data_IF_520767295728
#
_entry.id   IF_520767295728
#
_cell.length_a   1.000
_cell.length_b   1.000
_cell.length_c   1.000
_cell.angle_alpha   90.00
_cell.angle_beta   90.00
_cell.angle_gamma   90.00
#
_symmetry.space_group_name_H-M   'P 1'
#
loop_
_entity.id
_entity.type
_entity.pdbx_description
1 polymer ?
2 non-polymer ?
3 non-polymer ?
4 non-polymer ?
5 non-polymer ?
6 water ?
#
# COMPACT_ATOMS: atom_id res chain seq x y z
N UNK A 1 -10.37 -14.76 -2.96
CA UNK A 1 -9.14 -14.70 -3.80
C UNK A 1 -8.01 -15.44 -3.14
N UNK A 2 -7.11 -16.01 -3.96
CA UNK A 2 -5.86 -16.59 -3.45
C UNK A 2 -5.04 -15.46 -2.87
N UNK A 3 -4.42 -15.72 -1.75
CA UNK A 3 -3.59 -14.75 -1.07
C UNK A 3 -2.24 -15.41 -0.83
N UNK A 4 -1.23 -14.58 -0.59
CA UNK A 4 0.10 -15.08 -0.27
C UNK A 4 0.93 -15.48 -1.47
N UNK A 5 0.48 -15.11 -2.67
CA UNK A 5 1.23 -15.40 -3.89
C UNK A 5 1.72 -14.09 -4.49
N UNK A 6 3.01 -14.04 -4.86
CA UNK A 6 3.62 -12.82 -5.38
C UNK A 6 4.53 -13.12 -6.55
N UNK A 7 4.50 -12.26 -7.56
CA UNK A 7 5.47 -12.35 -8.68
C UNK A 7 6.60 -11.38 -8.44
N UNK A 8 7.79 -11.92 -8.27
CA UNK A 8 9.01 -11.13 -8.12
C UNK A 8 9.71 -11.09 -9.48
N UNK A 9 10.61 -10.13 -9.64
CA UNK A 9 11.49 -10.19 -10.81
C UNK A 9 12.30 -11.49 -10.79
N UNK A 10 12.60 -12.00 -11.98
CA UNK A 10 13.32 -13.27 -12.08
C UNK A 10 14.71 -13.19 -11.49
N UNK A 11 15.16 -14.29 -10.91
CA UNK A 11 16.56 -14.50 -10.50
C UNK A 11 17.02 -13.42 -9.56
N UNK A 12 16.16 -13.05 -8.63
CA UNK A 12 16.44 -11.92 -7.74
C UNK A 12 16.47 -12.40 -6.29
N UNK A 13 17.46 -11.94 -5.55
CA UNK A 13 17.58 -12.22 -4.15
C UNK A 13 16.52 -11.44 -3.40
N UNK A 14 15.90 -12.11 -2.41
CA UNK A 14 14.90 -11.48 -1.59
C UNK A 14 15.02 -11.97 -0.16
N UNK A 15 14.56 -11.14 0.77
CA UNK A 15 14.50 -11.58 2.17
C UNK A 15 13.11 -12.03 2.51
N UNK A 16 13.00 -13.07 3.34
CA UNK A 16 11.72 -13.48 3.90
C UNK A 16 11.88 -13.66 5.42
N UNK A 17 10.97 -13.03 6.18
CA UNK A 17 11.06 -13.01 7.64
C UNK A 17 9.66 -13.31 8.19
N UNK A 18 9.56 -14.18 9.19
CA UNK A 18 8.31 -14.52 9.77
C UNK A 18 8.32 -14.25 11.30
N UNK A 19 7.20 -13.70 11.74
CA UNK A 19 6.96 -13.37 13.14
C UNK A 19 5.75 -14.17 13.62
N UNK A 20 5.76 -14.53 14.91
CA UNK A 20 4.64 -15.24 15.52
C UNK A 20 3.96 -14.48 16.63
N UNK A 21 2.63 -14.61 16.66
CA UNK A 21 1.77 -13.97 17.68
C UNK A 21 0.57 -14.86 17.93
N UNK A 22 0.80 -16.00 18.57
CA UNK A 22 -0.22 -16.98 18.77
C UNK A 22 0.21 -18.01 19.81
N UNK A 23 -0.76 -18.60 20.49
CA UNK A 23 -0.47 -19.72 21.34
C UNK A 23 -0.06 -20.97 20.53
N UNK A 24 -0.42 -21.03 19.26
CA UNK A 24 -0.17 -22.21 18.44
C UNK A 24 1.20 -22.12 17.75
N UNK A 25 1.81 -23.29 17.54
CA UNK A 25 3.06 -23.35 16.83
C UNK A 25 2.77 -23.10 15.33
N UNK A 26 3.43 -22.09 14.79
CA UNK A 26 3.26 -21.71 13.38
C UNK A 26 4.27 -22.40 12.48
N UNK A 27 3.78 -22.87 11.31
CA UNK A 27 4.64 -23.37 10.27
C UNK A 27 4.47 -22.50 9.05
N UNK A 28 5.54 -21.88 8.60
CA UNK A 28 5.51 -21.08 7.37
C UNK A 28 6.32 -21.79 6.31
N UNK A 29 5.69 -22.16 5.21
CA UNK A 29 6.40 -22.73 4.07
C UNK A 29 6.56 -21.66 2.99
N UNK A 30 7.78 -21.50 2.49
CA UNK A 30 8.06 -20.59 1.40
C UNK A 30 8.35 -21.40 0.15
N UNK A 31 7.55 -21.20 -0.90
CA UNK A 31 7.69 -21.93 -2.14
C UNK A 31 8.10 -20.99 -3.22
N UNK A 32 9.13 -21.36 -3.98
CA UNK A 32 9.65 -20.59 -5.06
C UNK A 32 9.42 -21.46 -6.31
N UNK A 33 8.68 -20.92 -7.26
CA UNK A 33 8.28 -21.66 -8.48
C UNK A 33 7.77 -23.06 -8.18
N UNK A 34 6.86 -23.10 -7.21
CA UNK A 34 6.09 -24.29 -6.83
C UNK A 34 6.90 -25.33 -6.12
N UNK A 35 8.04 -25.00 -5.53
CA UNK A 35 8.81 -25.90 -4.73
C UNK A 35 9.13 -25.30 -3.39
N UNK A 36 8.89 -26.03 -2.31
CA UNK A 36 9.32 -25.50 -0.98
C UNK A 36 10.78 -25.35 -0.85
N UNK A 37 11.26 -24.14 -0.54
CA UNK A 37 12.69 -23.90 -0.38
C UNK A 37 13.08 -23.50 1.03
N UNK A 38 12.11 -23.21 1.89
CA UNK A 38 12.39 -22.93 3.31
C UNK A 38 11.11 -23.15 4.09
N UNK A 39 11.25 -23.57 5.33
CA UNK A 39 10.16 -23.75 6.25
C UNK A 39 10.63 -23.13 7.59
N UNK A 40 9.78 -22.28 8.16
CA UNK A 40 10.03 -21.69 9.46
C UNK A 40 8.99 -22.23 10.43
N UNK A 41 9.45 -22.63 11.59
CA UNK A 41 8.62 -23.17 12.63
C UNK A 41 8.91 -22.45 13.93
N UNK A 42 7.89 -22.01 14.64
CA UNK A 42 8.12 -21.48 15.95
C UNK A 42 6.86 -21.05 16.64
N UNK A 43 7.01 -20.63 17.89
CA UNK A 43 5.90 -20.21 18.70
C UNK A 43 6.25 -19.01 19.54
N UNK A 44 5.39 -18.01 19.50
CA UNK A 44 5.55 -16.81 20.32
C UNK A 44 4.23 -16.11 20.40
N UNK A 45 3.94 -15.44 21.54
CA UNK A 45 2.86 -14.49 21.64
C UNK A 45 3.40 -13.05 21.72
N UNK A 46 4.65 -12.83 21.38
CA UNK A 46 5.25 -11.51 21.50
C UNK A 46 6.13 -11.14 20.32
N UNK A 47 5.69 -11.58 19.13
CA UNK A 47 6.25 -11.13 17.87
C UNK A 47 7.68 -11.61 17.67
N UNK A 48 8.05 -12.74 18.28
CA UNK A 48 9.37 -13.28 18.00
C UNK A 48 9.56 -13.59 16.53
N UNK A 49 10.76 -13.36 16.04
CA UNK A 49 11.12 -13.80 14.72
C UNK A 49 11.37 -15.29 14.72
N UNK A 50 10.59 -16.04 13.95
CA UNK A 50 10.71 -17.49 13.87
C UNK A 50 11.52 -17.96 12.68
N UNK A 51 11.90 -17.03 11.81
CA UNK A 51 12.82 -17.35 10.74
C UNK A 51 13.09 -16.11 9.93
N UNK A 52 14.30 -16.04 9.37
CA UNK A 52 14.61 -15.00 8.37
C UNK A 52 15.69 -15.55 7.47
N UNK A 53 15.47 -15.52 6.16
CA UNK A 53 16.41 -16.12 5.23
C UNK A 53 16.46 -15.27 3.98
N UNK A 54 17.57 -15.40 3.25
CA UNK A 54 17.73 -14.82 1.92
C UNK A 54 17.60 -15.94 0.90
N UNK A 55 16.72 -15.72 -0.06
CA UNK A 55 16.41 -16.67 -1.10
C UNK A 55 16.48 -16.02 -2.47
N UNK A 56 16.40 -16.85 -3.50
CA UNK A 56 16.38 -16.39 -4.88
C UNK A 56 15.06 -16.75 -5.55
N UNK A 57 14.50 -15.79 -6.28
CA UNK A 57 13.21 -15.98 -6.91
C UNK A 57 13.22 -16.90 -8.14
N UNK A 58 14.42 -17.27 -8.59
CA UNK A 58 14.51 -18.25 -9.69
C UNK A 58 13.96 -17.74 -11.01
N UNK A 59 13.89 -18.65 -11.97
CA UNK A 59 13.44 -18.23 -13.29
C UNK A 59 12.10 -17.60 -13.40
N UNK A 60 11.14 -18.17 -12.68
CA UNK A 60 9.74 -17.77 -12.80
C UNK A 60 9.31 -16.65 -11.89
N UNK A 61 10.11 -16.39 -10.86
CA UNK A 61 9.77 -15.35 -9.92
C UNK A 61 8.58 -15.59 -9.02
N UNK A 62 8.00 -16.79 -9.01
CA UNK A 62 6.79 -17.03 -8.21
C UNK A 62 7.16 -17.35 -6.78
N UNK A 63 6.66 -16.55 -5.82
CA UNK A 63 6.88 -16.81 -4.40
C UNK A 63 5.53 -16.98 -3.74
N UNK A 64 5.36 -18.09 -3.05
CA UNK A 64 4.09 -18.33 -2.34
C UNK A 64 4.40 -18.67 -0.91
N UNK A 65 3.60 -18.06 -0.03
CA UNK A 65 3.67 -18.31 1.42
C UNK A 65 2.47 -19.11 1.85
N UNK A 66 2.74 -20.22 2.56
CA UNK A 66 1.64 -21.03 3.14
C UNK A 66 1.86 -21.09 4.63
N UNK A 67 0.79 -20.94 5.38
CA UNK A 67 0.89 -20.94 6.84
C UNK A 67 -0.09 -21.99 7.37
N UNK A 68 0.42 -22.81 8.29
CA UNK A 68 -0.43 -23.81 8.93
C UNK A 68 -0.05 -23.96 10.40
N UNK A 69 -0.97 -24.55 11.16
CA UNK A 69 -0.75 -24.84 12.58
C UNK A 69 -1.20 -26.28 12.74
N UNK A 70 -0.24 -27.14 13.06
CA UNK A 70 -0.47 -28.57 13.28
C UNK A 70 -1.26 -29.16 12.11
N UNK A 71 -0.83 -28.81 10.91
CA UNK A 71 -1.39 -29.36 9.71
C UNK A 71 -2.68 -28.69 9.21
N UNK A 72 -3.19 -27.69 9.93
CA UNK A 72 -4.42 -26.98 9.50
C UNK A 72 -4.04 -25.69 8.85
N UNK A 73 -4.46 -25.45 7.61
CA UNK A 73 -4.11 -24.20 6.91
C UNK A 73 -4.76 -22.99 7.60
N UNK A 74 -3.97 -21.96 7.81
CA UNK A 74 -4.52 -20.68 8.30
C UNK A 74 -5.15 -19.88 7.16
N UNK A 75 -6.06 -18.98 7.49
CA UNK A 75 -6.63 -18.08 6.48
C UNK A 75 -5.62 -16.93 6.29
N UNK A 76 -5.32 -16.60 5.04
CA UNK A 76 -4.32 -15.60 4.71
C UNK A 76 -4.88 -14.31 4.17
N UNK A 77 -4.17 -13.22 4.49
CA UNK A 77 -4.41 -11.96 3.78
C UNK A 77 -3.05 -11.43 3.32
N UNK A 78 -3.02 -10.75 2.18
CA UNK A 78 -1.76 -10.27 1.66
C UNK A 78 -1.91 -9.07 0.75
N UNK A 79 -0.80 -8.40 0.51
CA UNK A 79 -0.71 -7.37 -0.54
C UNK A 79 0.77 -7.09 -0.78
N UNK A 80 1.04 -6.42 -1.87
CA UNK A 80 2.39 -5.95 -2.19
C UNK A 80 2.38 -4.45 -2.30
N UNK A 81 3.39 -3.80 -1.71
CA UNK A 81 3.53 -2.33 -1.80
C UNK A 81 4.92 -2.02 -2.31
N UNK A 82 5.00 -1.02 -3.18
CA UNK A 82 6.27 -0.60 -3.79
C UNK A 82 6.45 0.86 -3.47
N UNK A 83 7.63 1.20 -2.91
CA UNK A 83 7.97 2.59 -2.61
C UNK A 83 9.10 3.05 -3.50
N UNK A 84 9.00 4.33 -3.94
CA UNK A 84 9.99 4.93 -4.84
C UNK A 84 10.25 4.10 -6.07
N UNK A 85 9.21 3.41 -6.51
CA UNK A 85 9.23 2.53 -7.69
C UNK A 85 10.40 1.52 -7.68
N UNK A 86 10.83 1.16 -6.48
CA UNK A 86 12.03 0.33 -6.36
C UNK A 86 12.06 -0.61 -5.16
N UNK A 87 11.57 -0.13 -4.00
CA UNK A 87 11.64 -0.91 -2.77
C UNK A 87 10.31 -1.65 -2.61
N UNK A 88 10.40 -2.98 -2.58
CA UNK A 88 9.24 -3.82 -2.59
C UNK A 88 9.04 -4.55 -1.27
N UNK A 89 7.79 -4.58 -0.81
CA UNK A 89 7.39 -5.37 0.31
C UNK A 89 6.21 -6.25 -0.10
N UNK A 90 6.30 -7.54 0.13
CA UNK A 90 5.17 -8.43 -0.03
C UNK A 90 4.82 -8.89 1.37
N UNK A 91 3.56 -8.71 1.75
CA UNK A 91 3.14 -8.81 3.16
C UNK A 91 2.06 -9.83 3.31
N UNK A 92 2.19 -10.69 4.34
CA UNK A 92 1.18 -11.70 4.63
C UNK A 92 0.83 -11.73 6.07
N UNK A 93 -0.46 -11.75 6.34
CA UNK A 93 -0.98 -12.04 7.69
C UNK A 93 -1.75 -13.35 7.64
N UNK A 94 -1.98 -13.93 8.80
CA UNK A 94 -2.65 -15.24 8.83
C UNK A 94 -3.43 -15.38 10.11
N UNK A 95 -4.54 -16.09 10.06
CA UNK A 95 -5.42 -16.31 11.22
C UNK A 95 -5.58 -17.81 11.41
N UNK A 96 -5.25 -18.27 12.61
CA UNK A 96 -5.32 -19.66 12.94
C UNK A 96 -6.57 -20.05 13.77
N UNK A 97 -7.37 -19.05 14.14
CA UNK A 97 -8.51 -19.27 15.05
C UNK A 97 -9.64 -18.29 14.71
N UNK A 98 -10.27 -17.73 15.75
CA UNK A 98 -11.53 -17.01 15.62
C UNK A 98 -11.48 -15.54 16.02
N UNK A 99 -10.37 -15.07 16.58
CA UNK A 99 -10.36 -13.66 17.04
C UNK A 99 -10.11 -12.69 15.92
N UNK A 100 -9.65 -13.17 14.78
CA UNK A 100 -9.46 -12.32 13.60
C UNK A 100 -8.50 -11.16 13.87
N UNK A 101 -7.40 -11.44 14.53
CA UNK A 101 -6.30 -10.49 14.57
C UNK A 101 -5.37 -10.62 13.37
N UNK A 102 -5.39 -11.76 12.68
CA UNK A 102 -4.61 -11.94 11.43
C UNK A 102 -3.09 -11.78 11.63
N UNK A 103 -2.62 -11.91 12.88
CA UNK A 103 -1.20 -11.70 13.17
C UNK A 103 -0.53 -12.97 13.65
N UNK A 104 -1.19 -14.11 13.50
CA UNK A 104 -0.76 -15.34 14.21
C UNK A 104 0.60 -15.78 13.67
N UNK A 105 0.75 -15.72 12.35
CA UNK A 105 2.07 -15.64 11.73
C UNK A 105 2.00 -14.47 10.76
N UNK A 106 2.99 -13.60 10.81
CA UNK A 106 3.10 -12.47 9.92
C UNK A 106 4.35 -12.68 9.10
N UNK A 107 4.30 -12.52 7.79
CA UNK A 107 5.43 -12.73 6.91
C UNK A 107 5.72 -11.50 6.09
N UNK A 108 6.97 -11.07 6.08
CA UNK A 108 7.40 -9.94 5.30
C UNK A 108 8.49 -10.42 4.33
N UNK A 109 8.25 -10.16 3.06
CA UNK A 109 9.24 -10.41 2.00
C UNK A 109 9.71 -9.05 1.49
N UNK A 110 11.01 -8.86 1.39
CA UNK A 110 11.54 -7.59 0.90
C UNK A 110 12.59 -7.77 -0.17
N UNK A 111 12.58 -6.89 -1.15
CA UNK A 111 13.64 -6.83 -2.16
C UNK A 111 13.66 -5.40 -2.72
N UNK A 112 14.73 -4.98 -3.39
CA UNK A 112 15.99 -5.66 -3.53
C UNK A 112 16.85 -5.69 -2.29
N UNK A 113 17.89 -6.56 -2.35
CA UNK A 113 18.89 -6.62 -1.27
C UNK A 113 20.22 -6.03 -1.79
N UNK A 114 21.18 -5.86 -0.92
CA UNK A 114 22.49 -5.39 -1.32
C UNK A 114 22.71 -3.90 -1.23
N UNK B 1 7.91 15.65 1.40
CA UNK B 1 6.98 15.23 2.50
C UNK B 1 7.77 14.58 3.61
N UNK B 2 7.22 14.65 4.85
CA UNK B 2 7.84 13.99 6.05
C UNK B 2 7.61 12.46 6.38
N UNK B 3 8.48 11.77 5.82
CA UNK B 3 8.34 10.36 5.75
C UNK B 3 8.84 9.75 7.06
N UNK B 4 8.39 8.54 7.33
CA UNK B 4 8.81 7.81 8.50
C UNK B 4 8.07 8.17 9.77
N UNK B 5 6.98 8.93 9.65
CA UNK B 5 6.15 9.28 10.80
C UNK B 5 4.80 8.58 10.66
N UNK B 6 4.32 7.92 11.70
CA UNK B 6 3.06 7.20 11.69
C UNK B 6 2.26 7.40 12.94
N UNK B 7 0.93 7.50 12.82
CA UNK B 7 0.03 7.56 13.97
C UNK B 7 -0.54 6.18 14.20
N UNK B 8 -0.20 5.59 15.34
CA UNK B 8 -0.72 4.32 15.77
C UNK B 8 -1.87 4.55 16.74
N UNK B 9 -2.74 3.54 16.91
CA UNK B 9 -3.68 3.63 18.00
C UNK B 9 -2.91 3.76 19.33
N UNK B 10 -3.56 4.46 20.27
CA UNK B 10 -2.95 4.69 21.56
C UNK B 10 -2.70 3.39 22.33
N UNK B 11 -1.62 3.41 23.10
CA UNK B 11 -1.34 2.40 24.15
C UNK B 11 -1.32 1.00 23.55
N UNK B 12 -0.73 0.88 22.37
CA UNK B 12 -0.73 -0.39 21.63
C UNK B 12 0.68 -0.93 21.50
N UNK B 13 0.82 -2.23 21.75
CA UNK B 13 2.07 -2.91 21.55
C UNK B 13 2.32 -3.05 20.07
N UNK B 14 3.56 -2.80 19.62
CA UNK B 14 3.91 -2.94 18.25
C UNK B 14 5.31 -3.47 18.11
N UNK B 15 5.56 -4.14 17.00
CA UNK B 15 6.90 -4.61 16.72
C UNK B 15 7.61 -3.67 15.78
N UNK B 16 8.94 -3.53 15.96
CA UNK B 16 9.75 -2.81 15.03
C UNK B 16 11.01 -3.62 14.73
N UNK B 17 11.33 -3.79 13.45
CA UNK B 17 12.41 -4.66 13.00
C UNK B 17 13.15 -3.92 11.90
N UNK B 18 14.48 -3.96 11.92
CA UNK B 18 15.27 -3.32 10.92
C UNK B 18 16.26 -4.27 10.26
N UNK B 19 16.40 -4.09 8.97
CA UNK B 19 17.29 -4.87 8.11
C UNK B 19 18.29 -3.90 7.45
N UNK B 20 19.51 -4.38 7.18
CA UNK B 20 20.50 -3.57 6.51
C UNK B 20 20.97 -4.15 5.18
N UNK B 21 21.19 -3.25 4.23
CA UNK B 21 21.68 -3.57 2.87
C UNK B 21 22.53 -2.43 2.36
N UNK B 22 23.71 -2.29 2.94
CA UNK B 22 24.59 -1.20 2.61
C UNK B 22 25.99 -1.46 3.10
N UNK B 23 26.97 -0.85 2.41
CA UNK B 23 28.31 -0.82 2.97
C UNK B 23 28.42 0.04 4.22
N UNK B 24 27.52 1.00 4.40
CA UNK B 24 27.52 1.91 5.56
C UNK B 24 26.89 1.26 6.79
N UNK B 25 27.41 1.63 7.95
CA UNK B 25 26.85 1.15 9.19
C UNK B 25 25.59 1.99 9.45
N UNK B 26 24.47 1.33 9.62
CA UNK B 26 23.17 1.98 9.77
C UNK B 26 22.85 2.20 11.27
N UNK B 27 22.29 3.36 11.59
CA UNK B 27 21.72 3.61 12.90
C UNK B 27 20.24 3.91 12.71
N UNK B 28 19.39 3.11 13.31
CA UNK B 28 17.95 3.33 13.25
C UNK B 28 17.49 3.78 14.64
N UNK B 29 16.91 4.98 14.72
CA UNK B 29 16.33 5.47 15.94
C UNK B 29 14.82 5.41 15.85
N UNK B 30 14.21 4.86 16.89
CA UNK B 30 12.76 4.77 16.97
C UNK B 30 12.27 5.72 18.06
N UNK B 31 11.40 6.65 17.72
CA UNK B 31 10.86 7.62 18.71
C UNK B 31 9.38 7.40 18.89
N UNK B 32 8.91 7.36 20.12
CA UNK B 32 7.52 7.23 20.46
C UNK B 32 7.16 8.49 21.21
N UNK B 33 6.18 9.22 20.71
CA UNK B 33 5.80 10.53 21.29
C UNK B 33 6.99 11.41 21.66
N UNK B 34 7.88 11.52 20.67
CA UNK B 34 9.02 12.41 20.66
C UNK B 34 10.11 12.05 21.63
N UNK B 35 10.17 10.78 22.04
CA UNK B 35 11.28 10.28 22.86
C UNK B 35 11.86 9.06 22.18
N UNK B 36 13.19 9.01 22.06
CA UNK B 36 13.86 7.83 21.56
C UNK B 36 13.68 6.65 22.49
N UNK B 37 13.12 5.55 22.02
CA UNK B 37 12.85 4.38 22.82
C UNK B 37 13.57 3.12 22.33
N UNK B 38 14.17 3.17 21.13
CA UNK B 38 15.01 2.06 20.68
C UNK B 38 16.00 2.55 19.66
N UNK B 39 17.16 1.92 19.62
CA UNK B 39 18.21 2.26 18.68
C UNK B 39 18.82 0.96 18.19
N UNK B 40 18.90 0.79 16.87
CA UNK B 40 19.48 -0.39 16.28
C UNK B 40 20.66 0.05 15.48
N UNK B 41 21.80 -0.63 15.63
CA UNK B 41 22.99 -0.28 14.89
C UNK B 41 23.58 -1.52 14.28
N UNK B 42 23.87 -1.51 12.99
CA UNK B 42 24.53 -2.63 12.39
C UNK B 42 24.91 -2.42 10.97
N UNK B 43 25.57 -3.40 10.39
CA UNK B 43 26.01 -3.33 9.01
C UNK B 43 25.88 -4.69 8.33
N UNK B 44 25.28 -4.67 7.14
CA UNK B 44 25.14 -5.86 6.31
C UNK B 44 24.88 -5.43 4.90
N UNK B 45 25.36 -6.19 3.92
CA UNK B 45 24.92 -6.08 2.54
C UNK B 45 24.02 -7.27 2.14
N UNK B 46 23.51 -8.04 3.09
CA UNK B 46 22.69 -9.19 2.77
C UNK B 46 21.47 -9.33 3.70
N UNK B 47 20.88 -8.20 4.03
CA UNK B 47 19.60 -8.12 4.70
C UNK B 47 19.62 -8.69 6.11
N UNK B 48 20.77 -8.63 6.77
CA UNK B 48 20.78 -9.01 8.20
C UNK B 48 19.83 -8.18 9.02
N UNK B 49 19.20 -8.80 9.99
CA UNK B 49 18.42 -8.08 10.96
C UNK B 49 19.34 -7.39 11.94
N UNK B 50 19.24 -6.08 12.01
CA UNK B 50 20.08 -5.28 12.93
C UNK B 50 19.36 -4.95 14.22
N UNK B 51 18.07 -5.28 14.32
CA UNK B 51 17.37 -5.16 15.57
C UNK B 51 15.92 -5.54 15.41
N UNK B 52 15.31 -5.98 16.49
CA UNK B 52 13.87 -6.18 16.56
C UNK B 52 13.43 -6.00 17.99
N UNK B 53 12.39 -5.19 18.27
CA UNK B 53 11.96 -4.94 19.60
C UNK B 53 10.45 -4.79 19.62
N UNK B 54 9.85 -5.01 20.80
CA UNK B 54 8.44 -4.75 21.03
C UNK B 54 8.35 -3.50 21.89
N UNK B 55 7.55 -2.56 21.42
CA UNK B 55 7.37 -1.24 22.04
C UNK B 55 5.89 -0.95 22.24
N UNK B 56 5.59 0.10 22.97
CA UNK B 56 4.23 0.58 23.18
C UNK B 56 4.07 1.99 22.63
N UNK B 57 2.98 2.21 21.93
CA UNK B 57 2.72 3.49 21.27
C UNK B 57 2.36 4.64 22.20
N UNK B 58 2.08 4.33 23.45
CA UNK B 58 1.79 5.38 24.43
C UNK B 58 0.53 6.16 24.20
N UNK B 59 0.38 7.23 24.96
CA UNK B 59 -0.88 7.97 24.83
C UNK B 59 -1.10 8.61 23.49
N UNK B 60 -0.03 9.12 22.87
CA UNK B 60 -0.16 9.86 21.65
C UNK B 60 -0.13 9.06 20.36
N UNK B 61 0.40 7.86 20.47
CA UNK B 61 0.51 6.99 19.31
C UNK B 61 1.50 7.42 18.24
N UNK B 62 2.31 8.46 18.47
CA UNK B 62 3.20 8.97 17.41
C UNK B 62 4.47 8.12 17.38
N UNK B 63 4.77 7.50 16.23
CA UNK B 63 5.96 6.72 16.04
C UNK B 63 6.74 7.29 14.89
N UNK B 64 8.02 7.59 15.14
CA UNK B 64 8.85 8.14 14.10
C UNK B 64 10.11 7.29 13.98
N UNK B 65 10.49 7.01 12.74
CA UNK B 65 11.76 6.33 12.41
C UNK B 65 12.73 7.31 11.81
N UNK B 66 13.95 7.37 12.33
CA UNK B 66 15.05 8.12 11.73
C UNK B 66 16.18 7.17 11.42
N UNK B 67 16.83 7.41 10.29
CA UNK B 67 17.98 6.57 9.91
C UNK B 67 19.14 7.44 9.60
N UNK B 68 20.31 7.09 10.15
CA UNK B 68 21.54 7.82 9.81
C UNK B 68 22.72 6.89 9.62
N UNK B 69 23.72 7.41 8.92
CA UNK B 69 24.97 6.69 8.66
C UNK B 69 26.06 7.73 8.96
N UNK B 70 26.88 7.42 9.94
CA UNK B 70 27.94 8.31 10.45
C UNK B 70 27.34 9.69 10.79
N UNK B 71 26.16 9.70 11.36
CA UNK B 71 25.50 10.94 11.71
C UNK B 71 24.83 11.74 10.60
N UNK B 72 24.89 11.26 9.34
CA UNK B 72 24.19 11.92 8.22
C UNK B 72 22.85 11.25 8.01
N UNK B 73 21.79 12.06 7.97
CA UNK B 73 20.43 11.53 7.84
C UNK B 73 20.26 10.92 6.47
N UNK B 74 19.72 9.69 6.42
CA UNK B 74 19.31 9.11 5.18
C UNK B 74 17.99 9.69 4.69
N UNK B 75 17.76 9.65 3.39
CA UNK B 75 16.49 10.06 2.80
C UNK B 75 15.52 8.90 2.98
N UNK B 76 14.32 9.22 3.44
CA UNK B 76 13.33 8.17 3.78
C UNK B 76 12.18 8.11 2.79
N UNK B 77 11.66 6.88 2.61
CA UNK B 77 10.37 6.70 1.97
C UNK B 77 9.52 5.82 2.90
N UNK B 78 8.21 6.05 2.93
CA UNK B 78 7.37 5.28 3.82
C UNK B 78 5.94 5.19 3.37
N UNK B 79 5.22 4.24 3.95
CA UNK B 79 3.77 4.11 3.77
C UNK B 79 3.23 3.21 4.83
N UNK B 80 1.92 3.30 5.05
CA UNK B 80 1.26 2.35 5.95
C UNK B 80 0.22 1.57 5.14
N UNK B 81 0.16 0.27 5.37
CA UNK B 81 -0.83 -0.59 4.67
C UNK B 81 -1.59 -1.39 5.72
N UNK B 82 -2.90 -1.48 5.49
CA UNK B 82 -3.80 -2.18 6.42
C UNK B 82 -4.49 -3.27 5.65
N UNK B 83 -4.40 -4.49 6.17
CA UNK B 83 -5.03 -5.67 5.60
C UNK B 83 -6.19 -6.11 6.50
N UNK B 84 -7.27 -6.51 5.85
CA UNK B 84 -8.51 -6.98 6.51
C UNK B 84 -9.01 -5.99 7.54
N UNK B 85 -8.77 -4.71 7.27
CA UNK B 85 -9.18 -3.59 8.12
C UNK B 85 -8.69 -3.72 9.55
N UNK B 86 -7.60 -4.48 9.76
CA UNK B 86 -7.14 -4.72 11.12
C UNK B 86 -5.64 -4.96 11.29
N UNK B 87 -4.96 -5.55 10.31
CA UNK B 87 -3.56 -5.90 10.41
C UNK B 87 -2.73 -4.82 9.75
N UNK B 88 -1.88 -4.16 10.56
CA UNK B 88 -1.20 -2.98 10.11
C UNK B 88 0.30 -3.16 9.93
N UNK B 89 0.81 -2.58 8.84
CA UNK B 89 2.24 -2.50 8.58
C UNK B 89 2.63 -1.05 8.32
N UNK B 90 3.61 -0.55 9.03
CA UNK B 90 4.19 0.76 8.70
C UNK B 90 5.60 0.49 8.20
N UNK B 91 5.89 0.98 7.01
CA UNK B 91 7.07 0.52 6.25
C UNK B 91 7.96 1.71 5.94
N UNK B 92 9.27 1.52 6.14
CA UNK B 92 10.26 2.58 5.83
C UNK B 92 11.39 2.00 5.03
N UNK B 93 11.73 2.69 3.95
CA UNK B 93 13.03 2.50 3.27
C UNK B 93 13.90 3.69 3.44
N UNK B 94 15.18 3.54 3.23
CA UNK B 94 16.09 4.67 3.46
C UNK B 94 17.24 4.57 2.48
N UNK B 95 17.77 5.70 2.08
CA UNK B 95 18.87 5.78 1.12
C UNK B 95 19.97 6.61 1.74
N UNK B 96 21.14 6.01 1.84
CA UNK B 96 22.30 6.64 2.42
C UNK B 96 23.27 7.27 1.41
N UNK B 97 22.96 7.08 0.15
CA UNK B 97 23.81 7.55 -0.95
C UNK B 97 22.91 8.01 -2.10
N UNK B 98 23.28 7.70 -3.31
CA UNK B 98 22.61 8.17 -4.52
C UNK B 98 22.36 7.09 -5.52
N UNK B 99 22.51 5.80 -5.21
CA UNK B 99 22.02 4.75 -6.14
C UNK B 99 20.51 4.57 -6.12
N UNK B 100 19.88 5.08 -5.08
CA UNK B 100 18.43 5.10 -4.95
C UNK B 100 17.82 3.73 -4.97
N UNK B 101 18.41 2.79 -4.25
CA UNK B 101 17.77 1.51 -4.00
C UNK B 101 16.83 1.55 -2.78
N UNK B 102 17.01 2.54 -1.90
CA UNK B 102 16.14 2.74 -0.72
C UNK B 102 16.08 1.56 0.22
N UNK B 103 17.04 0.64 0.17
CA UNK B 103 17.02 -0.56 1.01
C UNK B 103 18.15 -0.53 2.05
N UNK B 104 18.81 0.60 2.22
CA UNK B 104 20.08 0.63 2.96
C UNK B 104 19.81 0.30 4.44
N UNK B 105 18.75 0.85 4.99
CA UNK B 105 18.09 0.29 6.15
C UNK B 105 16.60 0.20 5.79
N UNK B 106 16.01 -0.95 6.06
CA UNK B 106 14.60 -1.18 5.83
C UNK B 106 13.97 -1.44 7.17
N UNK B 107 12.87 -0.75 7.48
CA UNK B 107 12.25 -0.87 8.79
C UNK B 107 10.78 -1.27 8.63
N UNK B 108 10.37 -2.27 9.39
CA UNK B 108 9.01 -2.74 9.35
C UNK B 108 8.44 -2.65 10.78
N UNK B 109 7.33 -1.95 10.87
CA UNK B 109 6.54 -1.82 12.11
C UNK B 109 5.28 -2.61 11.93
N UNK B 110 4.93 -3.47 12.87
CA UNK B 110 3.68 -4.26 12.74
C UNK B 110 2.85 -4.26 13.99
N UNK B 111 1.55 -4.21 13.80
CA UNK B 111 0.60 -4.34 14.92
C UNK B 111 -0.72 -4.85 14.39
N UNK B 112 -1.60 -5.40 15.21
CA UNK B 112 -1.38 -5.75 16.62
C UNK B 112 -0.47 -6.92 16.85
N UNK B 113 -0.05 -7.08 18.10
CA UNK B 113 0.74 -8.23 18.55
C UNK B 113 -0.11 -9.10 19.46
N UNK B 114 0.42 -10.27 19.81
CA UNK B 114 -0.23 -11.14 20.72
C UNK B 114 -1.16 -12.15 20.17
N UNK C 1 -10.80 -14.09 4.63
CA UNK C 1 -11.11 -12.86 5.43
C UNK C 1 -12.17 -12.02 4.77
N UNK C 2 -12.98 -11.31 5.56
CA UNK C 2 -13.88 -10.28 5.00
C UNK C 2 -13.07 -9.24 4.25
N UNK C 3 -13.58 -8.81 3.11
CA UNK C 3 -12.91 -7.78 2.32
C UNK C 3 -13.93 -6.67 2.03
N UNK C 4 -13.45 -5.50 1.66
CA UNK C 4 -14.26 -4.40 1.32
C UNK C 4 -14.89 -3.62 2.43
N UNK C 5 -14.39 -3.84 3.64
CA UNK C 5 -14.86 -3.13 4.84
C UNK C 5 -13.75 -2.24 5.36
N UNK C 6 -14.03 -0.98 5.62
CA UNK C 6 -13.00 -0.03 6.08
C UNK C 6 -13.51 0.86 7.19
N UNK C 7 -12.70 1.12 8.18
CA UNK C 7 -13.00 2.07 9.25
C UNK C 7 -12.37 3.40 8.95
N UNK C 8 -13.20 4.41 8.73
CA UNK C 8 -12.79 5.77 8.51
C UNK C 8 -12.94 6.54 9.80
N UNK C 9 -12.21 7.68 9.91
CA UNK C 9 -12.55 8.58 11.02
C UNK C 9 -14.01 9.00 10.95
N UNK C 10 -14.60 9.25 12.10
CA UNK C 10 -16.02 9.68 12.17
C UNK C 10 -16.26 11.00 11.46
N UNK C 11 -17.44 11.12 10.87
CA UNK C 11 -17.97 12.38 10.32
C UNK C 11 -16.99 13.03 9.32
N UNK C 12 -16.44 12.18 8.47
CA UNK C 12 -15.40 12.59 7.52
C UNK C 12 -15.93 12.44 6.11
N UNK C 13 -15.77 13.51 5.31
CA UNK C 13 -16.12 13.45 3.91
C UNK C 13 -15.12 12.59 3.19
N UNK C 14 -15.62 11.76 2.25
CA UNK C 14 -14.76 10.91 1.47
C UNK C 14 -15.28 10.78 0.07
N UNK C 15 -14.39 10.50 -0.86
CA UNK C 15 -14.80 10.21 -2.21
C UNK C 15 -14.88 8.74 -2.48
N UNK C 16 -15.82 8.34 -3.33
CA UNK C 16 -15.90 6.95 -3.79
C UNK C 16 -16.12 6.96 -5.31
N UNK C 17 -15.27 6.24 -6.00
CA UNK C 17 -15.27 6.20 -7.47
C UNK C 17 -15.19 4.75 -7.89
N UNK C 18 -16.01 4.36 -8.86
CA UNK C 18 -16.03 3.00 -9.35
C UNK C 18 -15.80 2.98 -10.85
N UNK C 19 -14.97 2.02 -11.25
CA UNK C 19 -14.64 1.78 -12.64
C UNK C 19 -15.10 0.37 -13.02
N UNK C 20 -15.52 0.18 -14.27
CA UNK C 20 -15.88 -1.13 -14.74
C UNK C 20 -15.01 -1.67 -15.87
N UNK C 21 -14.74 -2.96 -15.80
CA UNK C 21 -13.96 -3.68 -16.81
C UNK C 21 -14.48 -5.10 -16.96
N UNK C 22 -15.69 -5.21 -17.51
CA UNK C 22 -16.36 -6.47 -17.57
C UNK C 22 -17.47 -6.40 -18.62
N UNK C 23 -17.75 -7.58 -19.21
CA UNK C 23 -18.94 -7.69 -20.02
C UNK C 23 -20.24 -7.59 -19.23
N UNK C 24 -20.19 -7.88 -17.93
CA UNK C 24 -21.36 -7.84 -17.10
C UNK C 24 -21.63 -6.49 -16.50
N UNK C 25 -22.90 -6.18 -16.31
CA UNK C 25 -23.31 -4.92 -15.71
C UNK C 25 -23.04 -5.02 -14.22
N UNK C 26 -22.26 -4.08 -13.71
CA UNK C 26 -21.82 -4.10 -12.30
C UNK C 26 -22.78 -3.27 -11.46
N UNK C 27 -23.15 -3.78 -10.29
CA UNK C 27 -23.92 -3.03 -9.33
C UNK C 27 -23.06 -2.90 -8.08
N UNK C 28 -22.68 -1.67 -7.74
CA UNK C 28 -21.78 -1.43 -6.61
C UNK C 28 -22.64 -0.78 -5.54
N UNK C 29 -22.75 -1.41 -4.36
CA UNK C 29 -23.52 -0.90 -3.26
C UNK C 29 -22.51 -0.35 -2.25
N UNK C 30 -22.74 0.88 -1.81
CA UNK C 30 -21.90 1.51 -0.82
C UNK C 30 -22.76 1.62 0.45
N UNK C 31 -22.29 1.01 1.55
CA UNK C 31 -22.98 1.12 2.80
C UNK C 31 -22.14 1.91 3.76
N UNK C 32 -22.78 2.85 4.45
CA UNK C 32 -22.15 3.61 5.49
C UNK C 32 -22.88 3.27 6.74
N UNK C 33 -22.17 2.78 7.75
CA UNK C 33 -22.82 2.36 9.03
C UNK C 33 -24.01 1.47 8.82
N UNK C 34 -23.80 0.49 7.95
CA UNK C 34 -24.72 -0.61 7.69
C UNK C 34 -25.97 -0.22 6.98
N UNK C 35 -25.96 0.92 6.27
CA UNK C 35 -27.11 1.31 5.46
C UNK C 35 -26.60 1.67 4.09
N UNK C 36 -27.29 1.20 3.05
CA UNK C 36 -26.94 1.60 1.69
C UNK C 36 -27.17 3.08 1.49
N UNK C 37 -26.10 3.82 1.09
CA UNK C 37 -26.22 5.23 0.84
C UNK C 37 -25.97 5.61 -0.62
N UNK C 38 -25.45 4.67 -1.42
CA UNK C 38 -25.20 4.94 -2.83
C UNK C 38 -25.16 3.62 -3.54
N UNK C 39 -25.63 3.65 -4.78
CA UNK C 39 -25.59 2.48 -5.64
C UNK C 39 -25.15 2.99 -6.99
N UNK C 40 -24.11 2.34 -7.53
CA UNK C 40 -23.61 2.66 -8.86
C UNK C 40 -23.94 1.48 -9.73
N UNK C 41 -24.56 1.78 -10.87
CA UNK C 41 -24.85 0.72 -11.82
C UNK C 41 -24.29 1.12 -13.18
N UNK C 42 -23.48 0.27 -13.77
CA UNK C 42 -22.99 0.57 -15.08
C UNK C 42 -22.27 -0.57 -15.71
N UNK C 43 -21.83 -0.35 -16.94
CA UNK C 43 -21.15 -1.39 -17.69
C UNK C 43 -20.15 -0.80 -18.64
N UNK C 44 -18.95 -1.38 -18.65
CA UNK C 44 -17.88 -0.98 -19.57
C UNK C 44 -16.83 -2.10 -19.58
N UNK C 45 -16.19 -2.30 -20.73
CA UNK C 45 -14.99 -3.10 -20.78
C UNK C 45 -13.72 -2.26 -20.92
N UNK C 46 -13.83 -0.94 -20.74
CA UNK C 46 -12.70 -0.05 -20.96
C UNK C 46 -12.57 1.02 -19.88
N UNK C 47 -12.83 0.60 -18.64
CA UNK C 47 -12.52 1.38 -17.46
C UNK C 47 -13.38 2.64 -17.35
N UNK C 48 -14.59 2.61 -17.91
CA UNK C 48 -15.47 3.77 -17.68
C UNK C 48 -15.77 3.94 -16.20
N UNK C 49 -15.89 5.21 -15.83
CA UNK C 49 -16.36 5.52 -14.48
C UNK C 49 -17.85 5.30 -14.40
N UNK C 50 -18.27 4.40 -13.54
CA UNK C 50 -19.70 4.09 -13.38
C UNK C 50 -20.30 4.79 -12.19
N UNK C 51 -19.48 5.48 -11.40
CA UNK C 51 -20.03 6.33 -10.37
C UNK C 51 -18.93 7.07 -9.66
N UNK C 52 -19.26 8.25 -9.19
CA UNK C 52 -18.31 9.03 -8.37
C UNK C 52 -19.11 9.95 -7.47
N UNK C 53 -18.96 9.82 -6.16
CA UNK C 53 -19.77 10.60 -5.24
C UNK C 53 -18.91 11.02 -4.06
N UNK C 54 -19.35 12.09 -3.41
CA UNK C 54 -18.80 12.46 -2.10
C UNK C 54 -19.83 12.05 -1.04
N UNK C 55 -19.35 11.32 -0.06
CA UNK C 55 -20.15 10.80 1.04
C UNK C 55 -19.52 11.19 2.35
N UNK C 56 -20.25 10.92 3.45
CA UNK C 56 -19.75 11.20 4.78
C UNK C 56 -19.76 9.88 5.57
N UNK C 57 -18.69 9.65 6.31
CA UNK C 57 -18.54 8.41 7.06
C UNK C 57 -19.45 8.31 8.29
N UNK C 58 -20.10 9.40 8.67
CA UNK C 58 -21.07 9.35 9.75
C UNK C 58 -20.52 9.06 11.10
N UNK C 59 -21.46 8.76 12.03
CA UNK C 59 -20.99 8.56 13.39
C UNK C 59 -19.98 7.43 13.62
N UNK C 60 -20.23 6.33 12.94
CA UNK C 60 -19.49 5.12 13.14
C UNK C 60 -18.25 4.96 12.30
N UNK C 61 -18.20 5.67 11.21
CA UNK C 61 -17.07 5.53 10.31
C UNK C 61 -16.99 4.26 9.47
N UNK C 62 -18.01 3.41 9.51
CA UNK C 62 -17.93 2.13 8.80
C UNK C 62 -18.32 2.29 7.34
N UNK C 63 -17.42 1.93 6.41
CA UNK C 63 -17.73 1.95 4.98
C UNK C 63 -17.57 0.56 4.43
N UNK C 64 -18.58 0.05 3.76
CA UNK C 64 -18.50 -1.29 3.16
C UNK C 64 -18.90 -1.20 1.70
N UNK C 65 -18.13 -1.86 0.85
CA UNK C 65 -18.41 -2.01 -0.57
C UNK C 65 -18.87 -3.42 -0.85
N UNK C 66 -20.00 -3.58 -1.56
CA UNK C 66 -20.43 -4.87 -2.08
C UNK C 66 -20.63 -4.75 -3.58
N UNK C 67 -20.33 -5.79 -4.34
CA UNK C 67 -20.47 -5.75 -5.79
C UNK C 67 -21.25 -6.97 -6.23
N UNK C 68 -22.21 -6.79 -7.13
CA UNK C 68 -22.88 -7.94 -7.72
C UNK C 68 -23.12 -7.74 -9.23
N UNK C 69 -23.35 -8.86 -9.91
CA UNK C 69 -23.60 -8.86 -11.34
C UNK C 69 -24.74 -9.85 -11.52
N UNK C 70 -25.84 -9.38 -12.12
CA UNK C 70 -27.05 -10.17 -12.32
C UNK C 70 -27.48 -10.77 -10.98
N UNK C 71 -27.37 -10.04 -9.89
CA UNK C 71 -27.76 -10.51 -8.59
C UNK C 71 -26.81 -11.46 -7.86
N UNK C 72 -25.69 -11.83 -8.49
CA UNK C 72 -24.72 -12.76 -7.88
C UNK C 72 -23.58 -11.94 -7.28
N UNK C 73 -23.26 -12.16 -6.02
CA UNK C 73 -22.14 -11.44 -5.38
C UNK C 73 -20.81 -11.74 -6.03
N UNK C 74 -20.04 -10.70 -6.34
CA UNK C 74 -18.69 -10.87 -6.79
C UNK C 74 -17.75 -11.12 -5.59
N UNK C 75 -16.65 -11.81 -5.87
CA UNK C 75 -15.61 -12.03 -4.87
C UNK C 75 -14.78 -10.74 -4.75
N UNK C 76 -14.50 -10.29 -3.53
CA UNK C 76 -13.75 -9.04 -3.33
C UNK C 76 -12.33 -9.22 -2.84
N UNK C 77 -11.47 -8.26 -3.17
CA UNK C 77 -10.17 -8.13 -2.54
C UNK C 77 -9.99 -6.67 -2.18
N UNK C 78 -9.30 -6.38 -1.08
CA UNK C 78 -9.18 -5.00 -0.64
C UNK C 78 -7.96 -4.75 0.20
N UNK C 79 -7.60 -3.47 0.32
CA UNK C 79 -6.59 -3.01 1.28
C UNK C 79 -6.74 -1.53 1.46
N UNK C 80 -6.10 -0.99 2.49
CA UNK C 80 -6.02 0.46 2.71
C UNK C 80 -4.56 0.86 2.72
N UNK C 81 -4.22 1.98 2.08
CA UNK C 81 -2.86 2.52 2.11
C UNK C 81 -2.92 3.97 2.53
N UNK C 82 -1.95 4.37 3.35
CA UNK C 82 -1.85 5.72 3.85
C UNK C 82 -0.53 6.29 3.47
N UNK C 83 -0.53 7.47 2.83
CA UNK C 83 0.69 8.17 2.42
C UNK C 83 0.86 9.43 3.25
N UNK C 84 2.10 9.73 3.60
CA UNK C 84 2.48 10.88 4.40
C UNK C 84 1.69 10.95 5.71
N UNK C 85 1.31 9.81 6.23
CA UNK C 85 0.53 9.71 7.46
C UNK C 85 -0.76 10.50 7.45
N UNK C 86 -1.29 10.75 6.26
CA UNK C 86 -2.49 11.55 6.15
C UNK C 86 -3.38 11.32 4.96
N UNK C 87 -2.85 10.89 3.82
CA UNK C 87 -3.63 10.72 2.61
C UNK C 87 -4.01 9.29 2.47
N UNK C 88 -5.32 9.02 2.50
CA UNK C 88 -5.82 7.67 2.61
C UNK C 88 -6.51 7.17 1.35
N UNK C 89 -6.20 5.94 0.99
CA UNK C 89 -6.87 5.24 -0.10
C UNK C 89 -7.39 3.91 0.38
N UNK C 90 -8.68 3.65 0.24
CA UNK C 90 -9.23 2.32 0.46
C UNK C 90 -9.61 1.73 -0.87
N UNK C 91 -9.08 0.55 -1.19
CA UNK C 91 -9.09 0.00 -2.54
C UNK C 91 -9.80 -1.32 -2.59
N UNK C 92 -10.67 -1.50 -3.58
CA UNK C 92 -11.43 -2.73 -3.74
C UNK C 92 -11.35 -3.20 -5.17
N UNK C 93 -11.04 -4.48 -5.34
CA UNK C 93 -11.21 -5.17 -6.62
C UNK C 93 -12.31 -6.20 -6.49
N UNK C 94 -12.93 -6.53 -7.63
CA UNK C 94 -14.01 -7.52 -7.55
C UNK C 94 -13.99 -8.38 -8.78
N UNK C 95 -14.36 -9.64 -8.60
CA UNK C 95 -14.32 -10.62 -9.71
C UNK C 95 -15.67 -11.25 -9.85
N UNK C 96 -16.21 -11.17 -11.05
CA UNK C 96 -17.51 -11.79 -11.38
C UNK C 96 -17.28 -13.15 -12.12
N UNK C 97 -18.38 -13.82 -12.44
CA UNK C 97 -18.30 -15.03 -13.24
C UNK C 97 -17.67 -14.87 -14.65
N UNK C 98 -17.92 -13.73 -15.30
CA UNK C 98 -17.53 -13.50 -16.70
C UNK C 98 -16.02 -13.46 -17.01
N UNK C 99 -15.26 -12.79 -16.15
CA UNK C 99 -13.82 -12.68 -16.32
C UNK C 99 -13.24 -12.88 -14.93
N UNK C 100 -12.25 -13.77 -14.83
CA UNK C 100 -11.53 -14.12 -13.62
C UNK C 100 -10.33 -13.20 -13.42
N UNK C 101 -10.65 -11.94 -13.22
CA UNK C 101 -9.68 -10.88 -12.93
C UNK C 101 -10.40 -10.00 -11.85
N UNK C 102 -9.70 -9.47 -10.87
CA UNK C 102 -10.33 -8.61 -9.90
C UNK C 102 -10.55 -7.21 -10.41
N UNK C 103 -10.54 -6.95 -11.75
CA UNK C 103 -10.77 -5.61 -12.23
C UNK C 103 -12.21 -5.41 -12.73
N UNK C 104 -13.11 -6.40 -12.52
CA UNK C 104 -14.41 -6.30 -13.18
C UNK C 104 -15.22 -5.09 -12.66
N UNK C 105 -15.14 -4.81 -11.35
CA UNK C 105 -15.42 -3.47 -10.86
C UNK C 105 -14.29 -3.14 -9.92
N UNK C 106 -13.76 -1.93 -10.03
CA UNK C 106 -12.68 -1.47 -9.18
C UNK C 106 -13.22 -0.25 -8.44
N UNK C 107 -13.03 -0.18 -7.13
CA UNK C 107 -13.55 0.92 -6.35
C UNK C 107 -12.38 1.57 -5.58
N UNK C 108 -12.31 2.91 -5.69
CA UNK C 108 -11.34 3.67 -4.96
C UNK C 108 -12.05 4.65 -4.05
N UNK C 109 -11.73 4.57 -2.77
CA UNK C 109 -12.24 5.51 -1.75
C UNK C 109 -11.08 6.39 -1.32
N UNK C 110 -11.26 7.69 -1.30
CA UNK C 110 -10.17 8.59 -0.89
C UNK C 110 -10.58 9.63 0.11
N UNK C 111 -9.70 9.91 1.06
CA UNK C 111 -9.92 10.98 2.02
C UNK C 111 -8.57 11.44 2.55
N UNK C 112 -8.46 12.62 3.13
CA UNK C 112 -9.49 13.65 3.25
C UNK C 112 -9.76 14.40 1.96
N UNK C 113 -10.86 15.14 1.95
CA UNK C 113 -11.22 16.00 0.86
C UNK C 113 -11.06 17.46 1.27
N UNK C 114 -11.12 18.36 0.29
CA UNK C 114 -11.12 19.80 0.56
C UNK C 114 -9.77 20.44 0.50
N UNK D 1 13.15 11.67 -2.12
CA UNK D 1 13.12 10.60 -3.18
C UNK D 1 12.28 11.10 -4.33
N UNK D 2 12.59 10.67 -5.54
CA UNK D 2 11.67 10.92 -6.68
C UNK D 2 10.35 10.18 -6.38
N UNK D 3 9.26 10.86 -6.66
CA UNK D 3 7.93 10.30 -6.47
C UNK D 3 7.18 10.47 -7.78
N UNK D 4 6.10 9.72 -7.94
CA UNK D 4 5.22 9.84 -9.06
C UNK D 4 5.71 9.17 -10.34
N UNK D 5 6.71 8.29 -10.20
CA UNK D 5 7.25 7.53 -11.33
C UNK D 5 6.92 6.07 -11.11
N UNK D 6 6.37 5.41 -12.13
CA UNK D 6 5.95 3.99 -12.00
C UNK D 6 6.33 3.18 -13.19
N UNK D 7 6.77 1.94 -12.95
CA UNK D 7 7.03 0.99 -14.05
C UNK D 7 5.85 0.10 -14.25
N UNK D 8 5.24 0.20 -15.41
CA UNK D 8 4.15 -0.66 -15.81
C UNK D 8 4.69 -1.75 -16.71
N UNK D 9 3.94 -2.85 -16.85
CA UNK D 9 4.35 -3.77 -17.93
C UNK D 9 4.30 -3.05 -19.28
N UNK D 10 5.17 -3.48 -20.18
CA UNK D 10 5.26 -2.82 -21.52
C UNK D 10 3.95 -2.96 -22.28
N UNK D 11 3.64 -1.92 -23.05
CA UNK D 11 2.56 -1.97 -24.06
C UNK D 11 1.25 -2.35 -23.44
N UNK D 12 0.97 -1.80 -22.27
CA UNK D 12 -0.22 -2.16 -21.48
C UNK D 12 -1.16 -0.97 -21.34
N UNK D 13 -2.44 -1.21 -21.57
CA UNK D 13 -3.47 -0.22 -21.37
C UNK D 13 -3.67 0.02 -19.89
N UNK D 14 -3.82 1.27 -19.52
CA UNK D 14 -4.04 1.64 -18.10
C UNK D 14 -4.97 2.83 -18.02
N UNK D 15 -5.64 2.96 -16.88
CA UNK D 15 -6.45 4.14 -16.63
C UNK D 15 -5.70 5.14 -15.76
N UNK D 16 -5.93 6.41 -16.02
CA UNK D 16 -5.44 7.48 -15.15
C UNK D 16 -6.60 8.44 -14.83
N UNK D 17 -6.78 8.73 -13.55
CA UNK D 17 -7.89 9.60 -13.09
C UNK D 17 -7.29 10.58 -12.09
N UNK D 18 -7.66 11.85 -12.19
CA UNK D 18 -7.17 12.87 -11.31
C UNK D 18 -8.34 13.60 -10.64
N UNK D 19 -8.19 13.83 -9.36
CA UNK D 19 -9.16 14.50 -8.50
C UNK D 19 -8.51 15.77 -7.94
N UNK D 20 -9.30 16.80 -7.71
CA UNK D 20 -8.79 18.04 -7.13
C UNK D 20 -9.46 18.37 -5.80
N UNK D 21 -8.63 18.88 -4.87
CA UNK D 21 -9.08 19.31 -3.54
C UNK D 21 -8.25 20.48 -3.08
N UNK D 22 -8.42 21.62 -3.73
CA UNK D 22 -7.61 22.77 -3.46
C UNK D 22 -8.23 24.02 -4.04
N UNK D 23 -7.93 25.14 -3.40
CA UNK D 23 -8.29 26.42 -4.02
C UNK D 23 -7.47 26.74 -5.26
N UNK D 24 -6.27 26.12 -5.39
CA UNK D 24 -5.44 26.27 -6.56
C UNK D 24 -5.88 25.47 -7.77
N UNK D 25 -5.69 26.02 -8.97
CA UNK D 25 -5.99 25.30 -10.19
C UNK D 25 -4.85 24.31 -10.39
N UNK D 26 -5.19 23.03 -10.49
CA UNK D 26 -4.19 21.97 -10.64
C UNK D 26 -3.93 21.67 -12.12
N UNK D 27 -2.67 21.51 -12.49
CA UNK D 27 -2.29 21.03 -13.81
C UNK D 27 -1.54 19.73 -13.62
N UNK D 28 -2.10 18.64 -14.12
CA UNK D 28 -1.50 17.30 -13.96
C UNK D 28 -0.99 16.87 -15.32
N UNK D 29 0.32 16.61 -15.41
CA UNK D 29 0.96 16.21 -16.64
C UNK D 29 1.24 14.70 -16.51
N UNK D 30 0.83 13.94 -17.51
CA UNK D 30 1.08 12.51 -17.55
C UNK D 30 2.07 12.25 -18.67
N UNK D 31 3.21 11.64 -18.34
CA UNK D 31 4.21 11.28 -19.34
C UNK D 31 4.31 9.79 -19.44
N UNK D 32 4.45 9.30 -20.68
CA UNK D 32 4.73 7.91 -20.95
C UNK D 32 6.07 7.91 -21.65
N UNK D 33 7.03 7.22 -21.06
CA UNK D 33 8.43 7.16 -21.55
C UNK D 33 8.95 8.54 -21.93
N UNK D 34 8.79 9.45 -20.98
CA UNK D 34 9.36 10.79 -21.05
C UNK D 34 8.69 11.71 -22.06
N UNK D 35 7.48 11.41 -22.51
CA UNK D 35 6.74 12.30 -23.40
C UNK D 35 5.37 12.53 -22.84
N UNK D 36 4.95 13.80 -22.79
CA UNK D 36 3.61 14.11 -22.32
C UNK D 36 2.55 13.51 -23.23
N UNK D 37 1.65 12.72 -22.68
CA UNK D 37 0.54 12.15 -23.42
C UNK D 37 -0.83 12.62 -22.95
N UNK D 38 -0.90 13.28 -21.81
CA UNK D 38 -2.16 13.88 -21.36
C UNK D 38 -1.85 14.97 -20.36
N UNK D 39 -2.74 15.98 -20.35
CA UNK D 39 -2.65 17.05 -19.38
C UNK D 39 -4.06 17.29 -18.88
N UNK D 40 -4.25 17.31 -17.57
CA UNK D 40 -5.57 17.57 -16.96
C UNK D 40 -5.46 18.87 -16.21
N UNK D 41 -6.40 19.78 -16.43
CA UNK D 41 -6.41 21.06 -15.77
C UNK D 41 -7.77 21.28 -15.14
N UNK D 42 -7.79 21.62 -13.86
CA UNK D 42 -9.08 21.81 -13.24
C UNK D 42 -8.96 22.32 -11.84
N UNK D 43 -10.10 22.71 -11.27
CA UNK D 43 -10.11 23.24 -9.93
C UNK D 43 -11.35 22.77 -9.19
N UNK D 44 -11.16 22.26 -7.98
CA UNK D 44 -12.26 21.82 -7.12
C UNK D 44 -11.77 21.76 -5.71
N UNK D 45 -12.65 22.05 -4.74
CA UNK D 45 -12.40 21.73 -3.34
C UNK D 45 -13.33 20.62 -2.86
N UNK D 46 -13.92 19.86 -3.78
CA UNK D 46 -14.81 18.77 -3.40
C UNK D 46 -14.60 17.52 -4.24
N UNK D 47 -13.32 17.25 -4.55
CA UNK D 47 -12.91 15.98 -5.12
C UNK D 47 -13.45 15.76 -6.51
N UNK D 48 -13.70 16.83 -7.25
CA UNK D 48 -14.15 16.65 -8.65
C UNK D 48 -13.08 15.93 -9.45
N UNK D 49 -13.54 15.10 -10.36
CA UNK D 49 -12.63 14.45 -11.31
C UNK D 49 -12.26 15.49 -12.36
N UNK D 50 -10.99 15.82 -12.49
CA UNK D 50 -10.53 16.80 -13.46
C UNK D 50 -9.96 16.16 -14.71
N UNK D 51 -9.87 14.82 -14.71
CA UNK D 51 -9.47 14.11 -15.88
C UNK D 51 -9.52 12.64 -15.68
N UNK D 52 -9.86 11.91 -16.72
CA UNK D 52 -9.84 10.45 -16.70
C UNK D 52 -9.59 9.99 -18.13
N UNK D 53 -8.55 9.20 -18.35
CA UNK D 53 -8.22 8.75 -19.68
C UNK D 53 -7.72 7.33 -19.65
N UNK D 54 -7.82 6.64 -20.77
CA UNK D 54 -7.18 5.34 -20.98
C UNK D 54 -5.97 5.59 -21.90
N UNK D 55 -4.82 5.13 -21.45
CA UNK D 55 -3.55 5.30 -22.12
C UNK D 55 -2.84 3.97 -22.24
N UNK D 56 -1.73 3.96 -22.98
CA UNK D 56 -0.86 2.79 -23.11
C UNK D 56 0.55 3.11 -22.59
N UNK D 57 1.13 2.17 -21.88
CA UNK D 57 2.42 2.37 -21.24
C UNK D 57 3.63 2.32 -22.19
N UNK D 58 3.37 1.94 -23.44
CA UNK D 58 4.44 2.00 -24.44
C UNK D 58 5.52 0.98 -24.26
N UNK D 59 6.54 1.11 -25.07
CA UNK D 59 7.57 0.06 -25.06
C UNK D 59 8.35 0.00 -23.77
N UNK D 60 8.64 1.16 -23.15
CA UNK D 60 9.40 1.20 -21.94
C UNK D 60 8.66 1.06 -20.64
N UNK D 61 7.36 1.22 -20.69
CA UNK D 61 6.53 1.02 -19.50
C UNK D 61 6.63 2.14 -18.46
N UNK D 62 7.34 3.21 -18.74
CA UNK D 62 7.51 4.27 -17.73
C UNK D 62 6.35 5.25 -17.75
N UNK D 63 5.70 5.42 -16.60
CA UNK D 63 4.64 6.42 -16.45
C UNK D 63 5.03 7.39 -15.37
N UNK D 64 4.96 8.67 -15.66
CA UNK D 64 5.32 9.70 -14.67
C UNK D 64 4.21 10.71 -14.55
N UNK D 65 3.90 11.10 -13.31
CA UNK D 65 2.92 12.13 -12.97
C UNK D 65 3.68 13.34 -12.44
N UNK D 66 3.43 14.53 -13.00
CA UNK D 66 3.85 15.79 -12.42
C UNK D 66 2.65 16.68 -12.15
N UNK D 67 2.69 17.48 -11.09
CA UNK D 67 1.60 18.36 -10.77
C UNK D 67 2.16 19.76 -10.52
N UNK D 68 1.51 20.78 -11.10
CA UNK D 68 1.85 22.15 -10.77
C UNK D 68 0.63 23.03 -10.62
N UNK D 69 0.84 24.16 -9.93
CA UNK D 69 -0.21 25.14 -9.70
C UNK D 69 0.42 26.48 -10.02
N UNK D 70 -0.15 27.13 -11.03
CA UNK D 70 0.34 28.46 -11.47
C UNK D 70 1.84 28.41 -11.76
N UNK D 71 2.26 27.35 -12.42
CA UNK D 71 3.64 27.16 -12.80
C UNK D 71 4.59 26.65 -11.73
N UNK D 72 4.13 26.49 -10.48
CA UNK D 72 4.99 26.03 -9.40
C UNK D 72 4.77 24.54 -9.19
N UNK D 73 5.84 23.77 -9.19
CA UNK D 73 5.71 22.30 -8.98
C UNK D 73 5.22 22.01 -7.58
N UNK D 74 4.19 21.15 -7.47
CA UNK D 74 3.77 20.67 -6.19
C UNK D 74 4.71 19.57 -5.68
N UNK D 75 4.76 19.41 -4.37
CA UNK D 75 5.52 18.31 -3.79
C UNK D 75 4.66 17.04 -3.90
N UNK D 76 5.27 15.95 -4.31
CA UNK D 76 4.54 14.70 -4.53
C UNK D 76 4.82 13.61 -3.49
N UNK D 77 3.84 12.75 -3.28
CA UNK D 77 4.03 11.51 -2.54
C UNK D 77 3.36 10.40 -3.34
N UNK D 78 3.93 9.20 -3.31
CA UNK D 78 3.39 8.13 -4.14
C UNK D 78 3.72 6.76 -3.63
N UNK D 79 2.93 5.78 -4.08
CA UNK D 79 3.21 4.38 -3.85
C UNK D 79 2.46 3.55 -4.86
N UNK D 80 2.84 2.29 -5.01
CA UNK D 80 2.07 1.34 -5.80
C UNK D 80 1.62 0.20 -4.88
N UNK D 81 0.36 -0.22 -5.01
CA UNK D 81 -0.13 -1.39 -4.28
C UNK D 81 -0.71 -2.39 -5.28
N UNK D 82 -0.45 -3.66 -5.03
CA UNK D 82 -0.93 -4.76 -5.86
C UNK D 82 -1.78 -5.67 -5.02
N UNK D 83 -3.00 -5.94 -5.49
CA UNK D 83 -3.90 -6.87 -4.80
C UNK D 83 -4.09 -8.14 -5.61
N UNK D 84 -4.13 -9.26 -4.91
CA UNK D 84 -4.30 -10.61 -5.51
C UNK D 84 -3.25 -10.86 -6.58
N UNK D 85 -2.07 -10.25 -6.39
CA UNK D 85 -0.95 -10.38 -7.33
C UNK D 85 -1.30 -10.00 -8.77
N UNK D 86 -2.33 -9.19 -8.95
CA UNK D 86 -2.76 -8.85 -10.29
C UNK D 86 -3.40 -7.49 -10.49
N UNK D 87 -4.03 -6.94 -9.48
CA UNK D 87 -4.77 -5.68 -9.61
C UNK D 87 -3.90 -4.59 -9.08
N UNK D 88 -3.53 -3.65 -9.96
CA UNK D 88 -2.49 -2.68 -9.63
C UNK D 88 -3.04 -1.27 -9.51
N UNK D 89 -2.61 -0.58 -8.45
CA UNK D 89 -2.93 0.81 -8.28
C UNK D 89 -1.65 1.60 -8.06
N UNK D 90 -1.41 2.63 -8.87
CA UNK D 90 -0.30 3.52 -8.64
C UNK D 90 -0.90 4.86 -8.21
N UNK D 91 -0.48 5.37 -7.07
CA UNK D 91 -1.18 6.40 -6.33
C UNK D 91 -0.28 7.59 -6.12
N UNK D 92 -0.81 8.79 -6.38
CA UNK D 92 -0.04 10.03 -6.22
C UNK D 92 -0.87 11.03 -5.43
N UNK D 93 -0.26 11.60 -4.40
CA UNK D 93 -0.78 12.82 -3.78
C UNK D 93 0.14 13.98 -4.04
N UNK D 94 -0.37 15.19 -3.94
CA UNK D 94 0.43 16.36 -4.21
C UNK D 94 0.03 17.49 -3.30
N UNK D 95 0.99 18.33 -2.94
CA UNK D 95 0.75 19.45 -2.02
C UNK D 95 1.22 20.73 -2.67
N UNK D 96 0.30 21.69 -2.73
CA UNK D 96 0.59 22.99 -3.31
C UNK D 96 0.82 24.08 -2.25
N UNK D 97 0.69 23.74 -0.98
CA UNK D 97 0.84 24.71 0.11
C UNK D 97 1.50 24.12 1.36
N UNK D 98 1.01 24.50 2.54
CA UNK D 98 1.69 24.19 3.80
C UNK D 98 0.89 23.34 4.78
N UNK D 99 -0.37 23.06 4.48
CA UNK D 99 -1.19 22.26 5.39
C UNK D 99 -0.90 20.77 5.30
N UNK D 100 -0.22 20.35 4.24
CA UNK D 100 0.24 18.96 4.15
C UNK D 100 -0.86 17.93 4.24
N UNK D 101 -1.95 18.20 3.52
CA UNK D 101 -2.97 17.20 3.29
C UNK D 101 -2.63 16.32 2.10
N UNK D 102 -1.75 16.77 1.20
CA UNK D 102 -1.34 16.01 0.00
C UNK D 102 -2.50 15.58 -0.89
N UNK D 103 -3.70 16.15 -0.69
CA UNK D 103 -4.85 15.83 -1.48
C UNK D 103 -5.13 16.91 -2.52
N UNK D 104 -4.23 17.88 -2.71
CA UNK D 104 -4.57 19.03 -3.52
C UNK D 104 -4.83 18.62 -5.00
N UNK D 105 -4.00 17.70 -5.49
CA UNK D 105 -4.40 16.86 -6.63
C UNK D 105 -4.07 15.44 -6.24
N UNK D 106 -5.02 14.54 -6.46
CA UNK D 106 -4.80 13.13 -6.25
C UNK D 106 -4.89 12.42 -7.57
N UNK D 107 -3.94 11.54 -7.87
CA UNK D 107 -3.97 10.78 -9.12
C UNK D 107 -3.94 9.28 -8.86
N UNK D 108 -4.84 8.57 -9.52
CA UNK D 108 -4.95 7.12 -9.40
C UNK D 108 -4.75 6.53 -10.79
N UNK D 109 -3.78 5.65 -10.91
CA UNK D 109 -3.51 4.89 -12.14
C UNK D 109 -3.90 3.46 -11.85
N UNK D 110 -4.68 2.84 -12.74
CA UNK D 110 -5.09 1.45 -12.50
C UNK D 110 -4.88 0.57 -13.70
N UNK D 111 -4.47 -0.67 -13.45
CA UNK D 111 -4.39 -1.67 -14.52
C UNK D 111 -4.48 -3.03 -13.87
N UNK D 112 -4.78 -4.09 -14.61
CA UNK D 112 -5.19 -4.10 -16.02
C UNK D 112 -6.56 -3.65 -16.28
N UNK D 113 -6.86 -3.39 -17.56
CA UNK D 113 -8.21 -3.02 -18.03
C UNK D 113 -8.79 -4.18 -18.83
N UNK D 114 -10.08 -4.13 -19.06
CA UNK D 114 -10.71 -5.12 -19.91
C UNK D 114 -11.33 -6.29 -19.20
#
# INVERSE_FOLDING_TARGET
>A
ATQGVFTLPANTQFGVTAFANSAGTQTVNVQVNNETVATFTGQSTNNAIIGSKVLNSGGGGKVQILVSVNGRSSDLVSAQVILANELNFALVGSEDSTDNDYNDAVVVINWPLG
>B
ATQGVFTLPANTQFGVTAFANSAGTQTVNVQVNNETVATFTGQSTNNAIIGSKVLNSGGGGKVQILVSVNGRSSDLVSAQVILANELNFALVGSEDSTDNDYNDAVVVINWPLG
>C
ATQGVFTLPANTQFGVTAFANSAGTQTVNVQVNNETVATFTGQSTNNAIIGSKVLNSGGGGKVQILVSVNGRSSDLVSAQVILANELNFALVGSEDSTDNDYNDAVVVINWPLG
>D
ATQGVFTLPANTQFGVTAFANSAGTQTVNVQVNNETVATFTGQSTNNAIIGSKVLNSGGGGKVQILVSVNGRSSDLVSAQVILANELNFALVGSEDSTDNDYNDAVVVINWPLG
#
